data_IF_688553339956
#
_entry.id   IF_688553339956
#
_cell.length_a   1.000
_cell.length_b   1.000
_cell.length_c   1.000
_cell.angle_alpha   90.00
_cell.angle_beta   90.00
_cell.angle_gamma   90.00
#
_symmetry.space_group_name_H-M   'P 1'
#
loop_
_entity.id
_entity.type
_entity.pdbx_description
1 polymer ?
#
# COMPACT_ATOMS: atom_id res chain seq x y z
N UNK A 1 -42.88 -0.77 7.01
CA UNK A 1 -43.52 0.85 7.25
C UNK A 1 -43.38 0.59 8.60
N UNK A 2 -42.36 1.41 9.31
CA UNK A 2 -41.97 2.92 9.19
C UNK A 2 -41.27 2.88 10.60
N UNK A 3 -40.21 3.36 10.63
CA UNK A 3 -39.35 4.44 11.06
C UNK A 3 -40.01 5.27 12.34
N UNK A 4 -38.44 5.57 12.71
CA UNK A 4 -38.19 6.42 13.89
C UNK A 4 -38.81 6.40 15.19
N UNK A 5 -38.17 6.90 16.24
CA UNK A 5 -37.62 7.36 16.94
C UNK A 5 -38.28 7.66 18.42
N UNK A 6 -36.96 7.76 18.97
CA UNK A 6 -37.56 8.63 20.17
C UNK A 6 -36.59 8.17 21.57
N UNK A 7 -35.52 8.64 21.52
CA UNK A 7 -34.99 9.57 22.99
C UNK A 7 -35.19 8.79 24.18
N UNK A 8 -34.13 8.27 24.67
CA UNK A 8 -33.63 7.79 25.91
C UNK A 8 -32.12 8.99 26.41
N UNK A 9 -31.74 10.07 26.26
CA UNK A 9 -32.11 9.89 28.17
C UNK A 9 -30.43 9.79 28.50
N UNK A 10 -30.56 11.35 28.19
CA UNK A 10 -29.65 12.28 29.52
C UNK A 10 -29.07 11.75 30.54
N UNK A 11 -27.21 12.57 30.07
CA UNK A 11 -26.74 12.92 31.92
C UNK A 11 -26.27 11.84 32.12
N UNK A 12 -24.82 11.75 31.97
CA UNK A 12 -24.41 10.80 33.00
C UNK A 12 -22.70 11.11 32.62
N UNK A 13 -22.41 12.20 33.33
CA UNK A 13 -21.24 12.49 33.97
C UNK A 13 -20.05 12.15 33.55
N UNK A 14 -18.44 12.94 33.09
CA UNK A 14 -17.33 13.80 33.61
C UNK A 14 -16.81 12.52 34.99
N UNK A 15 -16.21 11.46 34.35
CA UNK A 15 -14.96 11.29 34.45
C UNK A 15 -13.85 9.78 33.69
N UNK A 16 -13.47 10.34 33.55
CA UNK A 16 -11.41 9.12 33.48
C UNK A 16 -10.73 9.82 32.21
N UNK A 17 -9.28 10.04 32.63
CA UNK A 17 -8.31 10.17 31.86
C UNK A 17 -7.90 9.00 31.66
N UNK A 18 -7.92 9.03 30.10
CA UNK A 18 -7.55 7.71 29.95
C UNK A 18 -6.98 7.85 28.34
N UNK A 19 -5.77 8.24 28.72
CA UNK A 19 -4.94 8.33 28.30
C UNK A 19 -4.66 7.01 26.84
N UNK A 20 -5.45 6.50 26.04
CA UNK A 20 -5.30 5.35 25.02
C UNK A 20 -4.64 5.94 24.02
N UNK A 21 -3.05 5.77 24.32
CA UNK A 21 -1.91 5.68 23.09
C UNK A 21 -2.62 4.72 21.94
N UNK A 22 -2.90 5.31 20.88
CA UNK A 22 -3.28 4.31 19.88
C UNK A 22 -2.31 4.50 19.22
N UNK A 23 -0.88 3.99 19.03
CA UNK A 23 0.38 3.86 18.52
C UNK A 23 -0.07 3.50 17.26
N UNK A 24 -0.08 4.86 16.52
CA UNK A 24 0.46 5.06 15.23
C UNK A 24 1.91 4.73 15.24
N UNK A 25 2.27 3.26 15.05
CA UNK A 25 3.72 3.22 15.28
C UNK A 25 4.13 4.12 13.89
N UNK A 26 4.59 4.94 14.13
CA UNK A 26 5.28 6.17 13.20
C UNK A 26 6.40 5.22 12.59
N UNK A 27 6.55 4.99 11.62
CA UNK A 27 7.19 3.96 10.81
C UNK A 27 8.74 4.78 11.00
N UNK A 28 9.65 4.37 12.04
CA UNK A 28 10.60 4.82 12.50
C UNK A 28 11.55 5.54 11.64
N UNK A 29 12.20 6.87 11.59
CA UNK A 29 12.56 6.98 10.35
C UNK A 29 13.80 6.30 9.84
N UNK A 30 14.05 5.41 8.97
CA UNK A 30 14.87 4.55 8.41
C UNK A 30 15.85 5.24 8.26
N UNK A 31 17.27 5.40 9.03
CA UNK A 31 18.67 6.11 8.80
C UNK A 31 18.76 6.03 7.15
N UNK A 32 18.75 6.78 6.23
CA UNK A 32 19.16 7.01 5.19
C UNK A 32 20.77 6.72 4.83
N UNK A 33 20.79 5.39 4.79
CA UNK A 33 22.29 4.91 3.63
C UNK A 33 22.10 5.16 2.95
N UNK A 34 21.46 4.75 1.93
CA UNK A 34 20.71 5.19 0.45
C UNK A 34 19.74 5.47 -0.03
N UNK A 35 19.64 6.50 -0.74
CA UNK A 35 18.03 6.63 -1.32
C UNK A 35 17.79 6.11 -2.30
N UNK A 36 18.55 5.05 -2.86
CA UNK A 36 18.58 4.46 -4.18
C UNK A 36 17.69 3.35 -3.59
N UNK A 37 17.87 2.40 -2.76
CA UNK A 37 18.14 0.59 -2.90
C UNK A 37 16.29 0.77 -2.68
N UNK A 38 15.66 0.45 -3.18
CA UNK A 38 13.99 -0.21 -2.84
C UNK A 38 14.34 -1.61 -2.66
N UNK A 39 14.11 -1.80 -1.25
CA UNK A 39 14.11 -3.00 -0.76
C UNK A 39 12.94 -3.61 -1.11
N UNK A 40 13.12 -4.37 -2.19
CA UNK A 40 11.98 -5.61 -2.97
C UNK A 40 10.96 -6.27 -1.93
N UNK A 41 11.69 -7.21 -1.17
CA UNK A 41 11.13 -7.70 0.32
C UNK A 41 10.17 -6.95 1.04
N UNK A 42 10.67 -5.77 1.51
CA UNK A 42 9.79 -4.73 1.99
C UNK A 42 8.84 -4.08 1.34
N UNK A 43 9.03 -3.86 0.24
CA UNK A 43 7.65 -3.63 -0.55
C UNK A 43 6.84 -4.14 -1.05
N UNK A 44 6.99 -5.79 -0.90
CA UNK A 44 6.19 -6.75 -1.66
C UNK A 44 5.21 -7.18 -0.29
N UNK A 45 5.80 -7.25 0.63
CA UNK A 45 5.12 -7.31 2.07
C UNK A 45 3.94 -6.23 2.30
N UNK A 46 4.63 -5.01 2.03
CA UNK A 46 3.70 -3.31 1.78
C UNK A 46 2.29 -3.56 0.59
N UNK A 47 2.72 -4.20 -0.07
CA UNK A 47 1.11 -4.41 -0.97
C UNK A 47 0.10 -4.85 -0.55
N UNK A 48 0.27 -5.69 0.79
CA UNK A 48 -0.54 -6.33 1.61
C UNK A 48 -1.14 -5.08 2.67
N UNK A 49 -0.70 -4.10 2.73
CA UNK A 49 -1.12 -3.03 3.91
C UNK A 49 -2.81 -2.93 3.93
N UNK A 50 -3.15 -2.78 4.54
CA UNK A 50 -4.91 -2.21 5.27
C UNK A 50 -5.03 -0.79 4.22
N UNK A 51 -3.55 0.13 4.58
CA UNK A 51 -3.56 1.22 4.08
C UNK A 51 -3.06 1.65 2.60
N UNK A 52 -4.57 2.30 1.82
CA UNK A 52 -4.08 2.20 -0.16
C UNK A 52 -2.72 2.84 -0.15
N UNK A 53 -2.32 3.90 1.00
CA UNK A 53 -1.34 4.68 -0.07
C UNK A 53 -0.17 3.72 0.66
N UNK A 54 0.15 2.91 1.35
CA UNK A 54 0.85 2.33 1.18
C UNK A 54 1.09 1.29 0.49
N UNK A 55 0.22 0.33 0.00
CA UNK A 55 -0.02 -0.27 -0.93
C UNK A 55 0.37 0.40 -2.73
N UNK A 56 -0.48 1.63 -2.87
CA UNK A 56 0.00 2.83 -4.00
C UNK A 56 1.54 2.71 -4.25
N UNK A 57 2.11 3.50 -3.31
CA UNK A 57 3.32 3.71 -2.92
C UNK A 57 4.51 2.48 -2.82
N UNK A 58 4.41 1.45 -2.22
CA UNK A 58 4.70 0.42 -2.77
C UNK A 58 4.52 -0.34 -4.11
N UNK A 59 3.62 -0.39 -4.65
CA UNK A 59 3.14 -0.81 -6.16
C UNK A 59 4.22 0.19 -7.23
N UNK A 60 4.37 2.13 -6.81
CA UNK A 60 5.22 2.75 -7.08
C UNK A 60 6.59 2.57 -7.11
N UNK A 61 7.14 2.22 -5.75
CA UNK A 61 8.56 1.85 -5.73
C UNK A 61 9.28 0.47 -6.47
N UNK A 62 8.52 -0.73 -6.51
CA UNK A 62 8.53 -1.64 -7.02
C UNK A 62 8.55 -1.45 -8.97
N UNK A 63 7.63 -0.70 -9.39
CA UNK A 63 7.72 -0.02 -10.59
C UNK A 63 9.26 0.43 -11.08
N UNK A 64 9.31 1.49 -10.07
CA UNK A 64 10.85 2.49 -10.17
C UNK A 64 11.78 1.35 -10.00
N UNK A 65 12.11 0.28 -9.12
CA UNK A 65 13.32 -0.70 -8.95
C UNK A 65 13.21 -1.35 -10.71
N UNK A 66 12.17 -0.96 -11.33
CA UNK A 66 12.61 -2.21 -12.83
C UNK A 66 12.90 -3.60 -12.44
N UNK A 67 13.81 -3.95 -13.79
CA UNK A 67 13.90 -5.50 -13.51
C UNK A 67 14.08 -6.16 -11.76
N UNK A 68 14.96 -5.41 -11.31
CA UNK A 68 15.40 -5.77 -9.93
C UNK A 68 13.81 -6.51 -9.25
N UNK A 69 12.80 -5.71 -9.67
CA UNK A 69 11.54 -5.93 -8.86
C UNK A 69 10.56 -7.12 -9.77
N UNK A 70 11.29 -8.33 -10.22
CA UNK A 70 11.06 -9.20 -11.16
C UNK A 70 9.95 -10.23 -10.11
N UNK A 71 10.40 -10.19 -8.85
CA UNK A 71 10.06 -11.48 -7.62
C UNK A 71 8.61 -10.90 -7.49
N UNK A 72 8.78 -9.38 -7.32
CA UNK A 72 7.22 -8.77 -6.83
C UNK A 72 5.99 -8.91 -8.29
N UNK A 73 6.02 -9.38 -9.35
CA UNK A 73 5.35 -9.59 -10.36
C UNK A 73 3.86 -10.34 -9.58
N UNK A 74 4.14 -11.49 -9.25
CA UNK A 74 3.06 -12.37 -8.78
C UNK A 74 1.97 -11.22 -7.71
N UNK A 75 2.89 -10.63 -6.86
CA UNK A 75 1.82 -9.85 -6.01
C UNK A 75 1.49 -8.69 -6.54
N UNK A 76 2.02 -8.04 -7.31
CA UNK A 76 1.39 -6.90 -8.00
C UNK A 76 -0.17 -7.36 -9.24
N UNK A 77 0.36 -8.70 -10.13
CA UNK A 77 -0.63 -8.56 -10.59
C UNK A 77 -1.74 -9.54 -9.51
N UNK A 78 -1.87 -9.88 -8.77
CA UNK A 78 -2.60 -10.36 -7.78
C UNK A 78 -3.57 -8.89 -7.37
N UNK A 79 -2.59 -7.43 -6.73
CA UNK A 79 -3.19 -6.26 -6.72
C UNK A 79 -4.12 -5.88 -7.69
N UNK A 80 -3.35 -6.01 -8.91
CA UNK A 80 -4.66 -5.75 -10.19
C UNK A 80 -5.67 -5.97 -9.92
N UNK A 81 -5.58 -7.62 -9.96
CA UNK A 81 -6.78 -8.16 -9.95
C UNK A 81 -8.33 -8.27 -8.52
N UNK A 82 -7.93 -7.00 -8.08
CA UNK A 82 -8.23 -7.08 -6.55
C UNK A 82 -10.04 -6.90 -6.97
N UNK A 83 -10.63 -6.97 -5.66
CA UNK A 83 -12.56 -6.59 -6.00
C UNK A 83 -12.39 -5.42 -6.03
N UNK A 84 -11.53 -4.14 -6.34
CA UNK A 84 -11.53 -2.85 -6.34
C UNK A 84 -12.19 -2.14 -7.11
N UNK A 85 -11.79 -2.83 -8.46
CA UNK A 85 -11.90 -2.02 -9.73
C UNK A 85 -10.77 -1.44 -10.06
N UNK A 86 -10.49 -1.74 -11.56
CA UNK A 86 -9.29 -1.28 -12.22
C UNK A 86 -8.75 0.44 -11.92
N UNK A 87 -10.11 1.16 -11.34
CA UNK A 87 -10.05 2.50 -11.35
C UNK A 87 -9.34 3.00 -9.87
N UNK A 88 -9.63 1.46 -9.10
CA UNK A 88 -8.52 2.05 -7.86
C UNK A 88 -7.22 2.26 -7.85
N UNK A 89 -6.68 3.25 -7.10
CA UNK A 89 -5.57 3.66 -7.51
C UNK A 89 -4.47 3.14 -6.71
N UNK A 90 -4.72 1.74 -6.15
CA UNK A 90 -3.57 1.23 -5.90
C UNK A 90 -3.25 -0.24 -7.02
N UNK A 91 -5.05 -0.85 -7.67
CA UNK A 91 -4.46 -1.74 -8.90
C UNK A 91 -3.92 -0.88 -10.10
N UNK A 92 -4.60 0.48 -10.43
CA UNK A 92 -3.85 1.54 -11.14
C UNK A 92 -2.13 1.54 -11.33
N UNK A 93 -1.76 1.59 -9.78
CA UNK A 93 -0.43 1.53 -9.31
C UNK A 93 0.03 0.30 -9.83
N UNK A 94 -0.46 -0.85 -9.59
CA UNK A 94 -0.17 -1.94 -9.83
C UNK A 94 0.74 -2.61 -11.06
N UNK A 95 -0.94 -2.22 -12.25
CA UNK A 95 -1.14 -2.16 -13.54
C UNK A 95 0.32 -1.39 -14.47
N UNK A 96 0.60 -0.13 -13.74
CA UNK A 96 1.96 0.49 -14.17
C UNK A 96 3.04 -0.42 -13.98
N UNK A 97 3.00 -0.37 -12.98
CA UNK A 97 4.84 -1.17 -12.28
C UNK A 97 4.72 -2.30 -12.68
N UNK A 98 3.75 -3.09 -12.95
CA UNK A 98 4.21 -4.74 -13.84
C UNK A 98 4.46 -4.10 -15.02
N UNK A 99 4.18 -3.20 -15.94
CA UNK A 99 4.57 -2.82 -17.65
C UNK A 99 6.06 -2.14 -17.18
N UNK A 100 6.52 -1.38 -16.45
CA UNK A 100 7.87 -0.92 -15.94
C UNK A 100 8.31 -2.02 -15.93
N UNK A 101 8.54 -2.95 -14.90
CA UNK A 101 9.08 -3.87 -14.84
C UNK A 101 9.30 -5.00 -15.97
N UNK A 102 8.60 -5.57 -16.82
CA UNK A 102 8.82 -6.09 -17.84
C UNK A 102 9.32 -5.49 -18.84
N UNK A 103 9.00 -4.01 -19.53
CA UNK A 103 9.82 -3.42 -20.22
C UNK A 103 10.87 -3.61 -19.70
N UNK A 104 11.29 -2.80 -18.41
CA UNK A 104 12.97 -3.02 -17.74
C UNK A 104 13.95 -4.36 -18.02
N UNK A 105 12.78 -5.67 -18.00
CA UNK A 105 13.65 -6.97 -18.48
C UNK A 105 13.78 -7.01 -19.88
N UNK A 106 12.96 -6.46 -20.61
CA UNK A 106 13.13 -6.54 -22.06
C UNK A 106 13.68 -5.53 -22.63
N UNK A 107 14.74 -4.45 -21.99
CA UNK A 107 15.49 -3.69 -22.35
C UNK A 107 17.04 -4.55 -21.48
N UNK A 108 16.84 -5.13 -20.93
CA UNK A 108 18.30 -5.69 -20.36
C UNK A 108 18.15 -6.77 -21.12
N UNK A 109 17.25 -7.75 -21.41
CA UNK A 109 17.70 -8.74 -22.76
C UNK A 109 18.11 -8.58 -23.97
N UNK A 110 17.80 -7.64 -24.71
CA UNK A 110 17.66 -6.81 -25.80
C UNK A 110 19.48 -6.42 -26.00
N UNK A 111 20.18 -6.79 -25.17
CA UNK A 111 21.68 -6.32 -25.36
C UNK A 111 22.70 -7.50 -25.37
N UNK A 112 22.31 -8.46 -26.10
CA UNK A 112 23.37 -9.41 -26.06
C UNK A 112 23.29 -10.30 -27.74
#
# INVERSE_FOLDING_TARGET
MLKYLFLVGALTCLSLTGCGASGADEPAPLKLKDAASVDVPLEIKTLTSRNIRSRTFSAFKLGEAGARAAEALPALEKLADGPSGPEHPDQKAAAEAIEKIKASQLAADGNS
#
